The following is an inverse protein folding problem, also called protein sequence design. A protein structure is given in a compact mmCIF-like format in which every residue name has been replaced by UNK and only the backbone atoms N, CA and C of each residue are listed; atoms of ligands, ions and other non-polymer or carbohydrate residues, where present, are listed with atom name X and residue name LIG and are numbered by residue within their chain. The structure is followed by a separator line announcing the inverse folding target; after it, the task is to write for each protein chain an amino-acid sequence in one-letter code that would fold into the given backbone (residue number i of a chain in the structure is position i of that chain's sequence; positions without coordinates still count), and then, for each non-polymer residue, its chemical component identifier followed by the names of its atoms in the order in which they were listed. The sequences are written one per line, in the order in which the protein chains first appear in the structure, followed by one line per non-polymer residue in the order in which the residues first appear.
data_IF_076402418360
#
_entry.id   IF_076402418360
#
_cell.length_a   1.000
_cell.length_b   1.000
_cell.length_c   1.000
_cell.angle_alpha   90.00
_cell.angle_beta   90.00
_cell.angle_gamma   90.00
#
_symmetry.space_group_name_H-M   'P 1'
#
loop_
_entity.id
_entity.type
_entity.pdbx_description
1 polymer ?
#
# COMPACT_ATOMS: atom_id res chain seq x y z
N UNK A 1 15.30 20.32 -3.93
CA UNK A 1 15.77 18.97 -4.47
C UNK A 1 17.44 18.92 -4.32
N UNK A 2 18.21 19.95 -4.14
CA UNK A 2 19.34 19.52 -3.98
C UNK A 2 19.84 18.68 -2.53
N UNK A 3 18.93 19.23 -1.51
CA UNK A 3 19.16 18.84 -0.05
C UNK A 3 18.20 17.13 0.12
N UNK A 4 17.47 16.69 -0.85
CA UNK A 4 17.11 15.66 -0.77
C UNK A 4 18.37 14.24 -1.29
N UNK A 5 18.62 14.89 -2.43
CA UNK A 5 19.75 14.25 -3.10
C UNK A 5 21.28 13.90 -2.51
N UNK A 6 21.43 15.18 -1.37
CA UNK A 6 22.58 14.74 -0.79
C UNK A 6 21.82 13.90 0.42
N UNK A 7 21.00 14.10 1.01
CA UNK A 7 20.59 12.98 2.26
C UNK A 7 20.02 11.22 1.41
N UNK A 8 20.01 11.36 0.42
CA UNK A 8 19.65 10.11 -0.56
C UNK A 8 21.09 9.38 -0.77
N UNK A 9 22.22 10.13 -0.58
CA UNK A 9 23.82 9.44 -0.51
C UNK A 9 24.18 8.62 0.37
N UNK A 10 23.87 9.35 1.57
CA UNK A 10 23.61 8.90 3.17
C UNK A 10 23.77 7.31 3.13
N UNK A 11 24.96 7.03 4.34
CA UNK A 11 24.60 5.55 4.57
C UNK A 11 23.22 5.31 5.27
N UNK A 12 22.88 4.41 4.86
CA UNK A 12 21.32 3.99 5.90
C UNK A 12 21.00 3.81 6.97
N UNK A 13 22.60 3.41 7.65
CA UNK A 13 23.22 3.44 9.30
C UNK A 13 22.32 4.35 9.41
N UNK A 14 23.66 6.01 8.73
CA UNK A 14 23.04 7.07 9.63
C UNK A 14 21.48 7.31 9.77
N UNK A 15 21.25 7.26 8.55
CA UNK A 15 19.42 7.51 8.20
C UNK A 15 18.60 6.99 9.33
N UNK A 16 19.18 5.71 9.51
CA UNK A 16 18.05 4.61 11.16
C UNK A 16 18.70 5.34 11.84
N UNK A 17 19.49 5.83 12.35
CA UNK A 17 19.95 6.47 13.43
C UNK A 17 18.99 7.99 13.32
N UNK A 18 19.47 8.87 12.12
CA UNK A 18 18.07 10.10 12.44
C UNK A 18 16.62 9.36 12.21
N UNK A 19 16.53 8.28 11.72
CA UNK A 19 14.55 7.65 11.78
C UNK A 19 14.57 7.61 13.68
N UNK A 20 15.61 6.67 14.22
CA UNK A 20 15.47 6.45 15.59
C UNK A 20 15.34 7.88 16.38
N UNK A 21 15.57 9.46 16.11
CA UNK A 21 15.45 9.97 16.57
C UNK A 21 14.31 10.68 16.45
N UNK A 22 14.22 10.60 15.73
CA UNK A 22 12.63 11.26 14.77
C UNK A 22 11.53 10.49 15.37
N UNK A 23 11.60 8.95 15.48
CA UNK A 23 10.51 8.43 16.22
C UNK A 23 9.99 8.61 17.43
N UNK A 24 11.40 9.33 18.03
CA UNK A 24 10.99 9.56 19.82
C UNK A 24 10.23 11.18 19.74
N UNK A 25 10.79 11.66 18.85
CA UNK A 25 9.86 13.42 18.81
C UNK A 25 8.71 13.36 18.25
N UNK A 26 8.34 12.44 17.25
CA UNK A 26 7.23 12.14 16.88
C UNK A 26 6.27 11.19 17.82
N UNK A 27 7.10 10.55 18.29
CA UNK A 27 5.72 9.74 19.08
C UNK A 27 5.71 10.43 20.71
N UNK A 28 6.58 10.83 21.49
CA UNK A 28 6.89 11.56 23.06
C UNK A 28 6.77 13.00 22.82
N UNK A 29 6.85 13.60 22.03
CA UNK A 29 7.43 15.22 21.73
C UNK A 29 6.11 16.00 20.87
N UNK A 30 5.67 15.60 19.68
CA UNK A 30 5.13 16.12 18.73
C UNK A 30 3.59 15.61 18.74
N UNK A 31 3.40 14.26 19.40
CA UNK A 31 2.24 13.53 19.56
C UNK A 31 1.87 13.65 18.13
N UNK A 32 2.59 13.16 17.27
CA UNK A 32 1.90 12.91 15.75
C UNK A 32 1.03 11.93 15.26
N UNK A 33 -0.29 12.52 15.68
CA UNK A 33 -1.79 11.60 15.20
C UNK A 33 -1.84 10.42 16.44
N UNK A 34 -0.95 10.69 18.00
CA UNK A 34 -1.51 10.11 18.69
C UNK A 34 -2.65 9.40 19.39
N UNK A 35 -3.57 10.14 19.38
CA UNK A 35 -5.12 9.10 19.95
C UNK A 35 -5.11 8.73 18.57
N UNK A 36 -5.11 9.31 17.47
CA UNK A 36 -6.00 8.36 16.43
C UNK A 36 -4.96 6.63 15.93
N UNK A 37 -3.79 6.93 16.16
CA UNK A 37 -3.33 5.83 16.21
C UNK A 37 -3.37 4.63 17.70
N UNK A 38 -3.49 5.10 18.97
CA UNK A 38 -3.79 4.42 19.83
C UNK A 38 -5.22 3.69 19.27
N UNK A 39 -6.46 4.96 19.16
CA UNK A 39 -7.49 5.06 18.88
C UNK A 39 -8.37 3.19 18.30
N UNK A 40 -7.59 3.63 16.62
CA UNK A 40 -7.33 2.60 15.43
C UNK A 40 -6.76 1.31 16.75
N UNK A 41 -5.78 1.42 17.27
CA UNK A 41 -5.35 -0.13 17.34
C UNK A 41 -5.72 -0.44 18.43
N UNK A 42 -6.52 -0.28 19.27
CA UNK A 42 -7.76 -0.58 20.83
C UNK A 42 -8.74 -1.17 19.41
N UNK A 43 -9.47 -0.59 19.37
CA UNK A 43 -10.63 -0.96 18.75
C UNK A 43 -10.28 -2.16 17.57
N UNK A 44 -8.95 -2.05 16.84
CA UNK A 44 -8.39 -3.16 16.06
C UNK A 44 -8.06 -4.31 16.81
N UNK A 45 -7.32 -4.64 18.33
CA UNK A 45 -7.12 -5.41 18.63
C UNK A 45 -7.76 -5.57 20.17
N UNK A 46 -9.15 -5.41 20.36
CA UNK A 46 -9.58 -5.58 21.58
C UNK A 46 -9.23 -6.60 22.73
N UNK A 47 -8.53 -7.60 22.47
CA UNK A 47 -7.77 -8.72 22.94
C UNK A 47 -6.71 -8.31 23.48
N UNK A 48 -5.88 -7.22 23.40
CA UNK A 48 -4.78 -6.75 23.70
C UNK A 48 -4.42 -5.98 24.78
N UNK A 49 -3.90 -6.17 26.03
CA UNK A 49 -3.31 -5.12 27.06
C UNK A 49 -2.79 -3.88 26.69
N UNK A 50 -3.04 -2.83 27.64
CA UNK A 50 -2.92 -1.46 27.24
C UNK A 50 -1.07 -1.48 26.99
N UNK A 51 -0.29 -2.20 27.54
CA UNK A 51 0.68 -2.40 27.53
C UNK A 51 1.47 -2.51 26.09
N UNK A 52 0.67 -4.15 25.68
CA UNK A 52 0.75 -4.68 24.14
C UNK A 52 0.47 -3.40 23.47
N UNK A 53 -0.47 -2.43 23.59
CA UNK A 53 -1.00 -1.37 22.47
C UNK A 53 -0.22 -0.33 22.58
N UNK A 54 0.95 -0.08 23.80
CA UNK A 54 1.57 1.03 23.91
C UNK A 54 2.79 0.66 23.09
N UNK A 55 3.53 -0.67 23.04
CA UNK A 55 4.58 -0.85 22.36
C UNK A 55 4.51 -1.09 21.13
N UNK A 56 2.96 -1.60 20.38
CA UNK A 56 2.70 -2.07 19.37
C UNK A 56 2.68 -0.18 18.74
N UNK A 57 2.12 1.06 19.38
CA UNK A 57 2.52 2.66 19.16
C UNK A 57 3.74 2.71 19.04
N UNK A 58 4.71 2.59 20.03
CA UNK A 58 6.10 2.82 20.24
C UNK A 58 6.51 2.12 18.33
N UNK A 59 6.58 1.14 18.29
CA UNK A 59 6.86 0.15 16.97
C UNK A 59 6.89 0.59 16.06
N UNK A 60 5.03 1.10 15.96
CA UNK A 60 5.10 1.88 14.80
C UNK A 60 5.57 2.95 14.33
N UNK A 61 5.68 3.75 15.45
CA UNK A 61 6.55 5.30 15.07
C UNK A 61 7.91 4.96 14.63
N UNK A 62 8.48 3.96 15.18
CA UNK A 62 9.77 3.57 14.60
C UNK A 62 9.45 3.07 12.82
N UNK A 63 8.54 2.39 12.99
CA UNK A 63 8.36 1.80 11.22
C UNK A 63 8.15 3.03 10.20
N UNK A 64 7.11 3.96 10.84
CA UNK A 64 6.90 5.40 9.90
C UNK A 64 7.99 6.00 9.31
N UNK A 65 8.92 6.45 10.72
CA UNK A 65 9.91 7.27 10.21
C UNK A 65 10.90 6.51 9.76
N UNK A 66 11.51 5.24 9.53
CA UNK A 66 12.21 4.20 8.92
C UNK A 66 11.45 4.14 7.49
N UNK A 67 10.46 4.32 7.36
CA UNK A 67 10.07 4.07 5.71
C UNK A 67 9.84 5.66 5.11
N UNK A 68 9.59 6.84 5.73
CA UNK A 68 10.14 8.04 5.60
C UNK A 68 11.99 7.92 4.94
N UNK A 69 12.69 7.74 5.86
CA UNK A 69 13.95 7.55 5.46
C UNK A 69 14.77 6.74 4.30
N UNK A 70 13.96 5.80 4.35
CA UNK A 70 14.02 4.76 3.05
C UNK A 70 13.52 5.07 1.89
N UNK A 71 12.41 5.57 1.50
CA UNK A 71 11.64 6.62 0.42
C UNK A 71 12.78 7.45 -0.06
N UNK A 72 12.97 8.35 1.04
CA UNK A 72 14.41 9.32 0.90
C UNK A 72 15.61 8.87 -0.03
N UNK A 73 15.98 8.12 0.75
CA UNK A 73 17.15 6.54 0.44
C UNK A 73 17.44 6.33 -1.34
N UNK A 74 15.59 6.14 -1.25
CA UNK A 74 15.13 5.18 -3.00
C UNK A 74 16.10 5.50 -4.06
N UNK A 75 15.95 6.71 -4.38
CA UNK A 75 16.85 7.46 -5.38
C UNK A 75 18.68 7.48 -5.37
N UNK A 76 18.94 7.06 -4.11
CA UNK A 76 20.22 7.00 -4.33
C UNK A 76 20.71 5.39 -4.08
N UNK A 77 19.93 4.45 -3.36
CA UNK A 77 20.04 3.19 -3.94
C UNK A 77 20.66 2.48 -5.12
N UNK A 78 21.23 1.54 -5.60
CA UNK A 78 21.94 0.58 -6.12
C UNK A 78 20.97 -0.46 -6.44
N UNK A 79 20.53 -1.29 -7.62
CA UNK A 79 19.55 -1.99 -8.17
C UNK A 79 20.08 -3.16 -6.97
N UNK A 80 20.89 -4.09 -7.32
CA UNK A 80 22.02 -5.27 -6.23
C UNK A 80 21.62 -5.28 -5.02
N UNK A 81 21.35 -3.73 -4.25
CA UNK A 81 21.30 -3.83 -2.55
C UNK A 81 19.71 -3.61 -2.44
N UNK A 82 19.09 -3.07 -3.54
CA UNK A 82 17.31 -2.96 -3.62
C UNK A 82 16.90 -4.49 -3.47
N UNK A 83 17.55 -4.90 -4.81
CA UNK A 83 16.95 -6.45 -4.57
C UNK A 83 17.70 -7.60 -3.13
N UNK A 84 18.31 -7.26 -3.07
CA UNK A 84 18.81 -8.14 -1.50
C UNK A 84 17.98 -7.31 -0.20
N UNK A 85 17.49 -6.16 -0.22
CA UNK A 85 16.35 -5.47 0.76
C UNK A 85 15.17 -6.01 0.56
N UNK A 86 14.54 -6.48 -0.34
CA UNK A 86 13.11 -6.49 -0.70
C UNK A 86 13.41 -7.98 -1.73
N UNK A 87 12.84 -9.50 -1.14
CA UNK A 87 13.17 -10.52 -1.85
C UNK A 87 11.58 -10.67 -1.92
N UNK A 88 11.37 -11.74 -2.90
CA UNK A 88 9.83 -11.42 -3.64
C UNK A 88 10.02 -12.97 -3.68
N UNK A 89 8.85 -13.32 -3.84
CA UNK A 89 8.06 -15.46 -3.39
C UNK A 89 7.04 -15.26 -4.69
N UNK A 90 6.88 -16.50 -5.52
CA UNK A 90 5.89 -16.58 -6.05
C UNK A 90 5.16 -15.46 -6.98
N UNK A 91 6.76 -15.14 -7.90
CA UNK A 91 6.86 -14.32 -8.99
C UNK A 91 5.99 -14.98 -10.18
N UNK A 92 6.64 -16.04 -10.26
CA UNK A 92 5.64 -17.15 -11.14
C UNK A 92 4.55 -17.50 -11.85
N UNK A 93 3.57 -16.93 -10.26
CA UNK A 93 2.02 -16.01 -10.78
C UNK A 93 1.71 -15.06 -11.20
N UNK A 94 2.65 -14.83 -11.54
CA UNK A 94 2.70 -13.26 -12.55
C UNK A 94 3.01 -13.07 -13.54
N UNK A 95 4.56 -13.70 -13.73
CA UNK A 95 5.04 -14.29 -15.23
C UNK A 95 4.17 -14.54 -15.79
N UNK A 96 2.99 -15.85 -15.69
CA UNK A 96 2.29 -16.63 -16.30
C UNK A 96 1.16 -15.66 -16.75
N UNK A 97 0.76 -14.87 -16.10
CA UNK A 97 -0.38 -13.71 -16.47
C UNK A 97 -0.10 -13.19 -17.52
N UNK A 98 1.68 -12.40 -17.22
CA UNK A 98 2.13 -11.57 -18.25
C UNK A 98 2.46 -12.27 -19.63
N UNK A 99 2.96 -14.06 -19.85
CA UNK A 99 3.51 -14.23 -20.55
C UNK A 99 2.17 -14.88 -21.24
N UNK A 100 0.67 -14.71 -20.80
CA UNK A 100 -0.02 -15.26 -21.95
C UNK A 100 -1.33 -13.81 -21.79
N UNK A 101 -0.29 -12.29 -22.45
CA UNK A 101 0.02 -11.21 -22.54
C UNK A 101 -1.43 -10.61 -22.13
N UNK A 102 -1.52 -11.12 -20.31
CA UNK A 102 -2.65 -10.00 -19.83
C UNK A 102 -2.13 -9.24 -18.97
N UNK A 103 -2.19 -8.06 -18.65
CA UNK A 103 -2.34 -7.46 -17.60
C UNK A 103 -2.54 -8.10 -16.07
N UNK A 104 -1.48 -7.74 -15.09
CA UNK A 104 -1.77 -7.92 -14.17
C UNK A 104 -2.23 -6.65 -12.86
N UNK A 105 -3.82 -6.70 -11.86
CA UNK A 105 -3.95 -5.87 -11.41
C UNK A 105 -3.33 -6.47 -10.02
N UNK A 106 -2.04 -5.25 -9.14
CA UNK A 106 -1.43 -6.38 -8.04
C UNK A 106 -2.07 -5.14 -7.19
N UNK A 107 -2.77 -5.62 -6.06
CA UNK A 107 -3.16 -4.50 -5.08
C UNK A 107 -2.37 -5.09 -3.68
N UNK A 108 -2.26 -3.79 -3.04
CA UNK A 108 -1.15 -4.04 -1.45
C UNK A 108 -1.71 -2.96 -0.62
N UNK A 109 -1.29 -2.47 -0.02
CA UNK A 109 -1.43 -2.09 1.49
C UNK A 109 -0.59 -0.96 1.73
N UNK A 110 -1.01 0.12 2.45
CA UNK A 110 0.32 0.48 3.48
C UNK A 110 0.91 0.41 4.64
N UNK A 111 1.55 -1.29 4.35
CA UNK A 111 2.30 -1.71 5.22
C UNK A 111 3.38 -1.96 4.72
N UNK A 112 4.55 -1.78 5.85
CA UNK A 112 5.69 -1.74 5.77
C UNK A 112 6.44 -0.78 4.75
N UNK A 113 7.29 -1.04 4.29
CA UNK A 113 7.84 -0.38 3.08
C UNK A 113 7.34 -0.17 1.44
N UNK A 114 6.10 0.31 1.69
CA UNK A 114 5.65 -0.30 0.26
C UNK A 114 5.87 0.96 -0.83
N UNK A 115 6.46 1.73 -0.62
CA UNK A 115 7.56 2.69 -1.77
C UNK A 115 8.56 1.93 -2.48
N UNK A 116 8.94 0.57 -2.21
CA UNK A 116 10.31 -0.17 -2.53
C UNK A 116 9.74 -1.49 -3.65
N UNK A 117 7.97 -1.27 -3.17
CA UNK A 117 7.47 -2.65 -4.26
C UNK A 117 7.15 -2.56 -5.51
N UNK A 118 7.54 -1.44 -6.13
CA UNK A 118 7.14 -1.58 -7.51
C UNK A 118 8.62 -0.89 -8.18
N UNK A 119 9.50 -0.30 -7.27
CA UNK A 119 10.66 -0.28 -7.79
C UNK A 119 11.37 -1.42 -7.66
N UNK A 120 11.06 -3.04 -6.97
CA UNK A 120 11.49 -3.88 -6.58
C UNK A 120 11.07 -5.12 -8.01
N UNK A 121 9.52 -4.28 -8.55
CA UNK A 121 8.81 -5.44 -9.33
C UNK A 121 9.50 -5.50 -10.57
N UNK A 122 9.99 -3.87 -11.47
CA UNK A 122 10.98 -3.40 -12.09
C UNK A 122 12.35 -4.34 -12.02
N UNK A 123 13.06 -4.09 -10.64
CA UNK A 123 14.40 -4.93 -11.49
C UNK A 123 13.83 -6.66 -11.55
N UNK A 124 12.89 -7.08 -11.17
CA UNK A 124 12.41 -8.92 -11.61
C UNK A 124 11.79 -8.86 -12.72
N UNK A 125 12.11 -7.77 -13.92
CA UNK A 125 11.64 -7.62 -14.95
C UNK A 125 10.76 -6.98 -15.38
N UNK A 126 9.66 -6.74 -14.43
CA UNK A 126 7.67 -6.30 -15.05
C UNK A 126 7.86 -4.65 -15.50
N UNK A 127 7.15 -4.63 -16.12
CA UNK A 127 6.95 -3.67 -16.66
C UNK A 127 5.45 -3.23 -15.31
N UNK A 128 5.80 -1.79 -14.40
CA UNK A 128 5.12 -1.62 -13.83
C UNK A 128 4.20 0.04 -13.75
N UNK A 129 3.52 -0.15 -13.69
CA UNK A 129 2.11 1.26 -13.32
C UNK A 129 1.76 1.29 -11.54
N UNK A 130 2.21 2.28 -10.94
CA UNK A 130 1.80 2.74 -9.70
C UNK A 130 1.05 4.09 -9.96
N UNK A 131 0.35 2.93 -9.50
CA UNK A 131 -1.28 4.00 -9.59
C UNK A 131 -1.26 4.70 -8.33
N UNK A 132 -1.26 6.07 -8.32
CA UNK A 132 -1.48 7.07 -7.25
C UNK A 132 -2.22 8.46 -6.95
N UNK A 133 -2.77 8.87 -5.70
CA UNK A 133 -3.37 9.75 -5.83
C UNK A 133 -2.84 11.65 -5.56
N UNK A 134 -2.88 12.31 -6.71
CA UNK A 134 -2.02 13.58 -6.62
C UNK A 134 -2.07 13.85 -5.33
N UNK A 135 -0.74 14.70 -4.88
CA UNK A 135 -0.48 15.40 -3.94
C UNK A 135 -1.06 17.06 -4.11
N UNK A 136 -1.38 17.06 -2.75
CA UNK A 136 -1.55 18.82 -2.83
C UNK A 136 -0.38 19.79 -3.00
N UNK A 137 0.45 19.34 -2.78
CA UNK A 137 1.91 20.11 -2.55
C UNK A 137 2.75 19.80 -4.18
N UNK A 138 2.44 21.02 -5.09
CA UNK A 138 3.62 20.48 -6.49
C UNK A 138 4.93 19.95 -6.41
N UNK A 139 5.43 20.61 -4.87
CA UNK A 139 6.90 20.08 -4.83
C UNK A 139 6.80 18.50 -3.94
N UNK A 140 5.98 18.39 -3.25
CA UNK A 140 6.10 16.99 -2.71
C UNK A 140 5.79 15.97 -4.06
N UNK A 141 4.38 16.74 -5.08
CA UNK A 141 4.15 15.46 -5.94
C UNK A 141 5.56 15.81 -6.57
N UNK A 142 5.93 16.31 -7.28
CA UNK A 142 7.37 16.49 -8.13
C UNK A 142 8.65 15.34 -7.19
N UNK A 143 8.70 15.62 -6.23
CA UNK A 143 9.64 14.65 -5.55
C UNK A 143 9.05 13.41 -5.24
N UNK A 144 7.98 12.74 -5.34
CA UNK A 144 7.37 11.35 -5.12
C UNK A 144 7.40 10.77 -6.43
N UNK A 145 7.53 11.87 -7.55
CA UNK A 145 7.31 10.89 -8.89
C UNK A 145 8.61 10.68 -8.99
N UNK A 146 9.79 11.95 -9.14
CA UNK A 146 11.05 11.38 -8.98
C UNK A 146 11.80 10.33 -8.15
N UNK A 147 11.48 9.83 -7.32
CA UNK A 147 11.47 9.06 -6.33
C UNK A 147 11.01 7.38 -6.65
N UNK A 148 9.83 7.55 -6.77
CA UNK A 148 9.51 6.40 -7.61
C UNK A 148 8.92 6.00 -9.35
N UNK A 149 10.01 6.76 -10.02
CA UNK A 149 10.02 6.32 -11.34
C UNK A 149 11.73 6.03 -11.10
N UNK A 150 12.43 6.13 -10.14
CA UNK A 150 13.85 5.91 -9.84
C UNK A 150 14.19 4.28 -11.15
N UNK A 151 13.52 3.53 -10.91
CA UNK A 151 13.96 2.14 -11.17
C UNK A 151 13.32 2.05 -12.88
N UNK A 152 12.22 2.95 -13.17
CA UNK A 152 11.86 2.26 -14.52
C UNK A 152 10.15 2.27 -14.36
N UNK A 153 9.44 2.27 -12.95
CA UNK A 153 8.10 2.29 -12.54
C UNK A 153 7.28 3.36 -13.06
N UNK A 154 6.14 3.57 -13.70
CA UNK A 154 5.59 4.83 -13.94
C UNK A 154 4.60 5.19 -13.30
N UNK A 155 4.65 6.32 -12.48
CA UNK A 155 3.33 6.28 -11.68
C UNK A 155 2.43 7.03 -12.53
N UNK A 156 1.06 6.70 -12.13
CA UNK A 156 -0.26 6.99 -12.71
C UNK A 156 -1.27 7.44 -12.37
N UNK A 157 -1.85 8.56 -11.78
CA UNK A 157 -2.41 8.87 -11.39
C UNK A 157 -3.99 8.64 -11.80
N UNK A 158 -4.61 8.22 -10.69
CA UNK A 158 -6.03 7.46 -10.42
C UNK A 158 -6.86 8.16 -12.07
N UNK A 159 -6.59 9.14 -12.33
CA UNK A 159 -7.27 10.69 -12.94
C UNK A 159 -7.07 10.05 -14.41
N UNK A 160 -5.44 9.59 -14.66
CA UNK A 160 -5.35 9.35 -15.98
C UNK A 160 -5.22 7.76 -16.29
N UNK A 161 -5.31 6.80 -15.03
CA UNK A 161 -5.54 5.12 -15.29
C UNK A 161 -6.39 5.48 -16.75
N UNK A 162 -7.68 5.52 -16.59
CA UNK A 162 -8.62 4.80 -17.92
C UNK A 162 -8.04 5.11 -19.32
N UNK A 163 -7.17 6.17 -19.26
CA UNK A 163 -6.83 6.72 -21.12
C UNK A 163 -5.63 5.96 -20.81
N UNK A 164 -4.69 5.30 -19.83
CA UNK A 164 -3.35 4.52 -20.30
C UNK A 164 -3.95 3.30 -19.98
N UNK A 165 -5.00 2.70 -19.63
CA UNK A 165 -5.81 1.42 -20.03
C UNK A 165 -5.58 1.18 -21.67
N UNK A 166 -6.06 2.41 -21.66
CA UNK A 166 -6.50 2.32 -23.61
C UNK A 166 -5.33 2.33 -23.83
N UNK A 167 -4.08 3.15 -24.61
CA UNK A 167 -3.03 3.57 -25.08
C UNK A 167 -2.14 2.42 -24.73
N UNK A 168 -2.17 1.86 -23.57
CA UNK A 168 -1.20 0.70 -23.35
C UNK A 168 -1.75 -0.69 -23.51
N UNK A 169 -2.97 -0.73 -24.04
CA UNK A 169 -4.22 -2.46 -24.44
C UNK A 169 -3.18 -3.49 -24.36
N UNK A 170 -2.09 -3.57 -25.43
CA UNK A 170 -1.51 -4.53 -25.84
C UNK A 170 0.20 -4.65 -25.17
N UNK A 171 0.46 -3.63 -24.38
CA UNK A 171 1.46 -3.82 -23.30
C UNK A 171 0.97 -4.72 -22.24
N UNK A 172 1.36 -5.62 -21.77
CA UNK A 172 1.11 -6.40 -20.68
C UNK A 172 2.22 -6.03 -19.48
N UNK A 173 1.66 -5.47 -18.30
CA UNK A 173 2.21 -5.07 -17.34
C UNK A 173 1.38 -5.49 -15.87
N UNK A 174 1.78 -5.20 -14.66
CA UNK A 174 1.46 -4.98 -13.53
C UNK A 174 1.19 -3.42 -13.50
N UNK A 175 -0.01 -3.24 -12.79
CA UNK A 175 -0.69 -2.22 -12.10
C UNK A 175 -0.77 -2.10 -10.64
N UNK A 176 0.04 -1.41 -9.91
CA UNK A 176 0.38 -1.50 -8.66
C UNK A 176 -1.03 -0.46 -8.18
N UNK A 177 -1.49 -0.84 -7.13
CA UNK A 177 -2.83 -0.29 -6.25
C UNK A 177 -2.49 -0.27 -4.80
N UNK A 178 -2.75 0.50 -4.21
CA UNK A 178 -2.64 0.55 -2.74
C UNK A 178 -4.11 0.96 -2.23
N UNK A 179 -4.63 -0.29 -2.14
CA UNK A 179 -6.32 0.14 -1.56
C UNK A 179 -6.96 -0.20 -0.70
N UNK A 180 -6.14 -0.01 0.67
CA UNK A 180 -6.51 0.17 2.44
C UNK A 180 -6.88 1.13 3.03
N UNK A 181 -7.15 2.38 2.13
CA UNK A 181 -7.53 3.75 2.13
C UNK A 181 -8.82 4.21 2.26
N UNK A 182 -9.37 5.31 3.02
CA UNK A 182 -10.36 5.18 2.89
C UNK A 182 -10.93 5.74 1.77
N UNK A 183 -12.17 5.61 0.89
CA UNK A 183 -12.59 6.37 0.01
C UNK A 183 -12.42 7.97 0.03
N UNK A 184 -12.59 8.76 -1.16
CA UNK A 184 -13.17 9.87 -0.99
C UNK A 184 -14.75 10.19 -1.23
N UNK A 185 -15.32 9.81 -1.98
CA UNK A 185 -16.71 9.35 -2.11
C UNK A 185 -17.07 8.06 -1.14
N UNK A 186 -17.38 8.00 -0.40
CA UNK A 186 -18.15 6.51 0.55
C UNK A 186 -19.25 6.17 0.17
N UNK A 187 -20.30 7.33 -0.17
CA UNK A 187 -21.37 7.02 -0.88
C UNK A 187 -21.13 5.97 -2.05
N UNK A 188 -20.22 5.84 -2.66
CA UNK A 188 -20.00 4.82 -4.03
C UNK A 188 -18.92 3.75 -3.37
N UNK A 189 -18.73 3.34 -2.26
CA UNK A 189 -17.79 2.51 -1.63
C UNK A 189 -18.48 1.07 -1.51
N UNK A 190 -17.46 0.07 -1.59
CA UNK A 190 -17.97 -1.31 -1.23
C UNK A 190 -17.90 -1.23 0.44
N UNK A 191 -18.57 -1.80 1.38
CA UNK A 191 -18.99 -1.54 2.86
C UNK A 191 -18.37 -3.12 3.38
N UNK A 192 -17.79 -3.54 4.21
CA UNK A 192 -17.69 -4.72 4.54
C UNK A 192 -17.03 -4.54 6.03
N UNK A 193 -16.91 -5.65 6.97
CA UNK A 193 -16.66 -5.31 7.91
C UNK A 193 -14.39 -5.76 7.43
N UNK A 194 -13.97 -4.47 8.22
CA UNK A 194 -12.65 -5.34 8.20
C UNK A 194 -11.86 -4.77 10.08
N UNK A 195 -11.39 -5.35 10.57
CA UNK A 195 -10.58 -4.83 11.52
C UNK A 195 -11.78 -4.87 13.19
N UNK A 196 -12.85 -5.94 12.86
CA UNK A 196 -14.00 -5.42 13.70
C UNK A 196 -14.96 -4.49 13.19
N UNK A 197 -15.03 -3.58 12.51
CA UNK A 197 -15.38 -2.58 11.89
C UNK A 197 -15.95 -2.85 10.61
N UNK A 198 -17.20 -1.59 10.31
CA UNK A 198 -17.96 -1.58 8.94
C UNK A 198 -17.11 -0.32 8.44
N UNK A 199 -16.60 -0.71 7.20
CA UNK A 199 -15.30 -0.10 6.56
C UNK A 199 -15.45 -0.06 4.76
N UNK A 200 -15.54 1.03 4.89
CA UNK A 200 -15.58 1.64 3.37
C UNK A 200 -14.27 1.30 2.35
N UNK A 201 -14.57 0.68 1.42
CA UNK A 201 -13.49 -0.12 0.44
C UNK A 201 -13.49 1.03 -0.34
N UNK A 202 -12.54 1.02 -1.59
CA UNK A 202 -12.23 1.41 -2.98
C UNK A 202 -13.15 -0.15 -4.22
N UNK A 203 -13.99 0.48 -4.55
CA UNK A 203 -14.57 -0.67 -5.52
C UNK A 203 -13.86 -0.79 -7.14
N UNK A 204 -13.21 0.78 -7.10
CA UNK A 204 -11.98 0.76 -8.67
C UNK A 204 -11.19 -0.68 -9.27
N UNK A 205 -10.36 -1.06 -8.16
CA UNK A 205 -9.81 -2.56 -8.65
C UNK A 205 -10.45 -3.48 -9.05
N UNK A 206 -11.68 -3.86 -8.11
CA UNK A 206 -12.40 -4.96 -8.89
C UNK A 206 -13.47 -4.84 -10.38
N UNK A 207 -13.86 -3.06 -10.30
CA UNK A 207 -14.65 -2.85 -11.45
C UNK A 207 -13.56 -2.74 -12.43
N UNK A 208 -12.44 -2.56 -12.24
CA UNK A 208 -11.59 -2.47 -13.26
C UNK A 208 -11.15 -4.20 -13.54
N UNK A 209 -10.99 -4.98 -12.70
CA UNK A 209 -10.75 -6.45 -12.99
C UNK A 209 -11.82 -6.74 -13.94
N UNK A 210 -12.96 -6.90 -13.61
CA UNK A 210 -13.88 -7.51 -13.86
C UNK A 210 -14.21 -6.98 -15.50
N UNK A 211 -14.24 -5.43 -15.61
CA UNK A 211 -14.52 -4.74 -17.39
C UNK A 211 -13.19 -5.21 -18.14
N UNK A 212 -12.64 -5.34 -17.45
CA UNK A 212 -11.11 -5.50 -19.07
C UNK A 212 -11.05 -7.36 -18.55
N UNK A 213 -11.47 -7.66 -17.71
CA UNK A 213 -10.97 -9.16 -17.61
C UNK A 213 -9.87 -9.72 -17.19
N UNK A 214 -9.08 -8.98 -16.46
CA UNK A 214 -7.61 -9.32 -15.51
C UNK A 214 -7.70 -9.78 -14.40
N UNK A 215 -6.99 -10.42 -14.49
CA UNK A 215 -6.10 -11.14 -12.87
C UNK A 215 -5.78 -10.33 -12.08
N UNK A 216 -6.19 -10.56 -11.02
CA UNK A 216 -5.81 -9.60 -9.49
C UNK A 216 -5.11 -10.54 -8.52
N UNK A 217 -3.84 -9.42 -7.78
CA UNK A 217 -3.51 -10.60 -7.11
C UNK A 217 -2.79 -9.73 -5.78
N UNK A 218 -2.89 -9.90 -4.88
CA UNK A 218 -2.46 -9.12 -3.42
C UNK A 218 -0.79 -9.16 -3.48
N UNK A 219 -0.34 -7.91 -2.67
CA UNK A 219 1.13 -8.54 -2.55
C UNK A 219 0.93 -7.76 -1.24
N UNK A 220 1.20 -8.97 -0.64
CA UNK A 220 1.98 -9.13 0.69
C UNK A 220 3.13 -8.48 1.55
N UNK A 221 3.58 -7.79 1.66
CA UNK A 221 4.37 -7.37 2.21
C UNK A 221 5.11 -7.38 3.69
N UNK A 222 5.86 -7.65 3.85
CA UNK A 222 6.39 -7.65 5.57
C UNK A 222 7.87 -7.45 5.57
N UNK A 223 7.71 -6.89 6.76
CA UNK A 223 9.65 -6.51 7.19
C UNK A 223 10.07 -7.34 7.90
N UNK A 224 11.04 -8.40 7.44
CA UNK A 224 11.76 -9.56 8.05
C UNK A 224 12.60 -8.95 9.38
N UNK A 225 13.04 -7.91 9.06
CA UNK A 225 14.24 -6.92 9.82
C UNK A 225 14.54 -5.32 9.16
N UNK A 226 15.07 -4.59 10.41
CA UNK A 226 14.99 -3.23 9.79
C UNK A 226 15.47 -3.25 8.20
N UNK A 227 14.70 -2.33 7.34
CA UNK A 227 15.19 -2.21 6.03
C UNK A 227 15.36 -3.33 5.40
N UNK A 228 14.74 -4.86 5.24
CA UNK A 228 14.71 -5.62 4.93
C UNK A 228 13.36 -6.36 4.92
N UNK A 229 12.93 -6.98 3.61
CA UNK A 229 11.21 -7.15 3.32
C UNK A 229 11.38 -8.28 2.50
N UNK A 230 10.15 -8.95 2.79
CA UNK A 230 9.85 -9.90 1.70
C UNK A 230 8.13 -9.34 1.14
N UNK A 231 7.66 -9.89 -0.25
CA UNK A 231 7.20 -9.51 -0.77
C UNK A 231 6.39 -10.78 -1.57
N UNK A 232 5.26 -10.70 -0.93
CA UNK A 232 4.67 -12.61 -1.53
C UNK A 232 3.56 -12.08 -2.26
N UNK A 233 3.43 -12.34 -3.28
CA UNK A 233 2.12 -12.60 -3.95
C UNK A 233 1.50 -13.53 -4.11
N UNK A 234 -0.23 -13.47 -3.79
CA UNK A 234 -0.82 -14.61 -3.68
C UNK A 234 -2.11 -14.36 -4.37
N UNK A 235 -2.63 -14.90 -5.33
CA UNK A 235 -4.01 -15.11 -6.14
C UNK A 235 -5.58 -14.17 -5.25
N UNK A 236 -5.64 -13.51 -5.88
CA UNK A 236 -6.98 -12.93 -5.30
C UNK A 236 -8.38 -13.45 -6.14
N UNK A 237 -8.17 -13.18 -7.47
CA UNK A 237 -8.97 -13.80 -8.74
C UNK A 237 -8.53 -13.95 -10.42
N UNK A 238 -8.48 -14.77 -10.76
CA UNK A 238 -8.25 -14.92 -12.34
C UNK A 238 -9.80 -15.17 -12.90
N UNK A 239 -9.23 -14.47 -14.67
CA UNK A 239 -10.44 -14.19 -15.31
C UNK A 239 -11.13 -16.04 -15.67
N UNK A 240 -12.70 -16.08 -16.18
CA UNK A 240 -13.58 -14.98 -16.07
C UNK A 240 -14.13 -14.42 -14.57
N UNK A 241 -14.16 -13.83 -14.60
CA UNK A 241 -15.21 -13.09 -12.87
C UNK A 241 -16.14 -13.03 -13.00
N UNK A 242 -17.23 -14.06 -14.25
CA UNK A 242 -18.39 -13.82 -13.96
C UNK A 242 -19.48 -14.71 -13.51
N UNK A 243 -18.56 -15.81 -12.67
CA UNK A 243 -19.36 -16.51 -11.17
C UNK A 243 -19.00 -16.02 -9.80
N UNK A 244 -18.22 -14.80 -9.70
CA UNK A 244 -18.01 -13.88 -8.58
C UNK A 244 -18.90 -13.08 -7.99
N UNK A 245 -19.68 -13.14 -7.03
CA UNK A 245 -20.17 -12.06 -6.18
C UNK A 245 -19.32 -10.57 -6.30
N UNK A 246 -20.55 -9.41 -6.45
CA UNK A 246 -19.93 -8.36 -6.63
C UNK A 246 -19.37 -7.89 -5.00
N UNK A 247 -18.29 -7.57 -5.00
CA UNK A 247 -17.77 -7.37 -3.82
C UNK A 247 -16.50 -8.26 -3.72
N UNK A 248 -16.34 -9.61 -4.01
CA UNK A 248 -15.84 -10.64 -3.72
C UNK A 248 -14.81 -10.36 -3.62
N UNK A 249 -14.02 -9.97 -4.83
CA UNK A 249 -12.50 -9.30 -4.86
C UNK A 249 -11.95 -8.66 -3.83
N UNK A 250 -12.76 -7.68 -3.47
CA UNK A 250 -12.67 -6.61 -2.10
C UNK A 250 -12.65 -7.60 -1.03
N UNK A 251 -13.53 -8.66 -0.26
CA UNK A 251 -13.79 -9.32 0.55
C UNK A 251 -12.15 -10.27 0.58
N UNK A 252 -11.90 -11.02 -0.27
CA UNK A 252 -10.14 -11.63 -0.68
C UNK A 252 -9.35 -10.72 -0.03
N UNK A 253 -8.87 -9.67 -1.13
CA UNK A 253 -8.27 -8.50 -0.35
C UNK A 253 -8.48 -8.35 0.76
N UNK A 254 -9.36 -7.59 1.92
CA UNK A 254 -9.65 -8.03 2.79
C UNK A 254 -8.96 -8.97 4.01
N UNK A 255 -9.60 -10.10 4.08
CA UNK A 255 -9.53 -10.73 4.34
C UNK A 255 -7.84 -11.32 4.68
N UNK A 256 -6.76 -10.85 3.08
CA UNK A 256 -5.37 -11.28 3.59
C UNK A 256 -4.57 -10.30 4.14
N UNK A 257 -5.33 -8.80 3.91
CA UNK A 257 -4.65 -7.93 4.94
C UNK A 257 -4.73 -7.37 6.53
N UNK A 258 -6.10 -8.22 6.62
CA UNK A 258 -6.26 -8.50 7.77
C UNK A 258 -5.15 -9.41 8.47
N UNK A 259 -5.23 -10.70 7.75
CA UNK A 259 -3.91 -11.63 8.40
C UNK A 259 -2.74 -10.75 8.60
N UNK A 260 -2.22 -10.16 7.34
CA UNK A 260 -0.88 -9.36 7.32
C UNK A 260 -0.95 -8.31 8.52
N UNK A 261 -1.91 -7.52 8.59
CA UNK A 261 -1.84 -7.08 9.71
C UNK A 261 -2.21 -7.75 11.23
N UNK A 262 -2.72 -8.40 11.69
CA UNK A 262 -2.55 -9.72 12.68
C UNK A 262 -1.25 -9.92 13.07
N UNK A 263 -0.62 -10.64 11.73
CA UNK A 263 1.09 -11.38 11.74
C UNK A 263 1.87 -10.18 12.05
N UNK A 264 2.02 -8.80 11.84
CA UNK A 264 2.79 -7.82 12.56
C UNK A 264 1.73 -6.11 12.48
N UNK A 265 1.02 -6.04 13.35
CA UNK A 265 0.46 -4.68 13.33
C UNK A 265 1.27 -3.59 13.81
N UNK A 266 2.36 -3.66 13.70
CA UNK A 266 3.10 -1.84 14.03
C UNK A 266 3.39 -1.33 12.41
N UNK A 267 3.39 -2.46 11.64
CA UNK A 267 3.84 -1.90 9.81
C UNK A 267 2.50 -1.61 9.84
N UNK A 268 1.45 -1.60 9.71
CA UNK A 268 0.43 -1.36 9.44
C UNK A 268 0.42 0.71 9.58
N UNK A 269 0.31 1.28 8.26
CA UNK A 269 -0.25 3.02 8.58
C UNK A 269 -1.05 3.81 9.31
N UNK A 270 -1.20 2.69 10.72
CA UNK A 270 -2.12 3.38 11.95
C UNK A 270 -2.44 4.97 11.89
N UNK A 271 -1.61 5.81 11.55
CA UNK A 271 -1.72 7.28 11.71
C UNK A 271 -3.24 7.84 10.37
N UNK A 272 -3.28 7.05 9.82
CA UNK A 272 -4.75 7.35 8.45
C UNK A 272 -5.90 7.04 9.71
N UNK A 273 -6.40 8.11 9.09
CA UNK A 273 -8.15 8.20 9.90
C UNK A 273 -8.91 7.26 9.22
N UNK A 274 -8.78 5.79 9.24
CA UNK A 274 -9.59 4.83 8.14
C UNK A 274 -10.88 4.54 8.36
N UNK A 275 -11.62 4.60 9.71
CA UNK A 275 -12.31 4.93 10.14
C UNK A 275 -13.29 5.85 10.28
N UNK A 276 -13.23 6.91 9.50
CA UNK A 276 -14.12 8.34 9.69
C UNK A 276 -15.30 8.51 9.20
N UNK A 277 -15.67 7.50 8.43
CA UNK A 277 -17.40 7.06 8.24
C UNK A 277 -17.57 5.82 8.46
N UNK A 278 -18.93 5.85 8.56
CA UNK A 278 -19.90 4.61 8.82
C UNK A 278 -20.80 4.73 8.26
N UNK A 279 -21.17 3.48 7.63
CA UNK A 279 -22.64 3.12 6.81
C UNK A 279 -23.78 4.01 6.85
N UNK A 280 -24.40 4.30 8.10
CA UNK A 280 -25.54 4.78 8.63
C UNK A 280 -25.28 6.35 8.10
N UNK A 281 -24.18 6.76 8.12
CA UNK A 281 -24.11 8.25 7.71
C UNK A 281 -24.18 8.80 6.52
N UNK A 282 -24.60 7.49 5.36
CA UNK A 282 -25.04 7.64 4.20
C UNK A 282 -26.33 6.82 3.92
N UNK A 283 -26.45 6.27 4.69
CA UNK A 283 -28.00 5.41 4.01
C UNK A 283 -29.16 5.90 3.41
N UNK A 284 -28.98 7.03 3.67
CA UNK A 284 -30.20 8.14 3.05
C UNK A 284 -29.66 8.52 1.73
N UNK A 285 -28.89 8.10 1.08
CA UNK A 285 -28.41 8.50 -0.50
C UNK A 285 -28.59 7.06 -1.18
N UNK A 286 -28.78 5.85 -0.86
CA UNK A 286 -28.87 4.32 -1.42
C UNK A 286 -30.01 3.61 -0.41
N UNK A 287 -31.34 3.30 -0.59
CA UNK A 287 -32.45 2.81 0.26
C UNK A 287 -31.96 1.08 0.09
N UNK A 288 -30.42 0.64 -0.71
CA UNK A 288 -30.11 -0.91 -1.18
C UNK A 288 -29.11 -0.94 -0.29
N UNK A 289 -28.41 -0.08 0.31
CA UNK A 289 -27.31 -0.20 1.17
C UNK A 289 -27.66 -0.52 3.02
N UNK A 290 -28.94 -0.33 3.69
CA UNK A 290 -29.73 -0.62 4.48
C UNK A 290 -29.51 -1.78 4.42
#
# INVERSE_FOLDING_TARGET
MLFFRLLARLPLSFLYGLSTFLSVLLHRVIRYRRSVVEENLRQSFPEKSANEIQRITKDFYLNLTDLFVETIKLPGLQADELLKRVVCFNTDLLFDWINQGKTVIVMTSHTANWEWTAPAMVLHGFRVDSVYKTLSSSFSEQMMLLIRSRFGAVPVSMKTLPRRMVSEKNNPRLIGMVADQVPDIPEYAYWTDFMHRDTPFYPGSERLARSRNLPVVYADLRRVKRGYYELTFKPLAGPPHTDLPPGAIIDRYRDLLETTIRAKPSDWLWSHKRWKHWRGKYAFLDPKLT
#
